data_IF_066830051642
#
_entry.id   IF_066830051642
#
_cell.length_a   1.000
_cell.length_b   1.000
_cell.length_c   1.000
_cell.angle_alpha   90.00
_cell.angle_beta   90.00
_cell.angle_gamma   90.00
#
_symmetry.space_group_name_H-M   'P 1'
#
loop_
_entity.id
_entity.type
_entity.pdbx_description
1 polymer ?
#
# COMPACT_ATOMS: atom_id res chain seq x y z
N UNK A 1 -16.72 -0.48 -10.33
CA UNK A 1 -16.67 -1.21 -11.34
C UNK A 1 -17.71 -1.68 -12.48
N UNK A 2 -17.64 -1.63 -13.82
CA UNK A 2 -18.43 -1.92 -14.31
C UNK A 2 -17.50 -2.97 -15.69
N UNK A 3 -17.30 -4.12 -15.17
CA UNK A 3 -17.08 -4.87 -16.11
C UNK A 3 -17.69 -4.87 -17.78
N UNK A 4 -18.81 -4.86 -17.94
CA UNK A 4 -19.78 -5.19 -19.05
C UNK A 4 -19.27 -3.91 -20.08
N UNK A 5 -18.53 -2.92 -19.44
CA UNK A 5 -18.46 -1.78 -20.18
C UNK A 5 -16.91 -1.95 -21.32
N UNK A 6 -16.15 -3.30 -20.59
CA UNK A 6 -14.45 -3.81 -21.26
C UNK A 6 -15.52 -4.28 -23.08
N UNK A 7 -15.96 -4.60 -23.11
CA UNK A 7 -16.17 -4.55 -24.71
C UNK A 7 -16.35 -3.65 -25.59
N UNK A 8 -17.03 -2.45 -24.71
CA UNK A 8 -17.70 -1.54 -25.82
C UNK A 8 -16.30 -0.78 -25.76
N UNK A 9 -15.53 -0.41 -24.62
CA UNK A 9 -13.89 0.25 -24.79
C UNK A 9 -13.01 -0.23 -25.82
N UNK A 10 -13.32 -1.24 -25.87
CA UNK A 10 -12.34 -2.18 -26.64
C UNK A 10 -12.88 -1.45 -28.09
N UNK A 11 -14.46 -1.82 -28.18
CA UNK A 11 -14.80 -1.38 -29.53
C UNK A 11 -14.35 -0.22 -30.19
N UNK A 12 -14.71 0.79 -28.86
CA UNK A 12 -14.65 2.57 -29.26
C UNK A 12 -13.62 2.72 -29.14
N UNK A 13 -12.38 2.53 -28.52
CA UNK A 13 -10.99 3.12 -27.95
C UNK A 13 -9.96 1.52 -27.88
N UNK A 14 -9.84 1.10 -29.35
CA UNK A 14 -8.88 -0.36 -29.28
C UNK A 14 -7.91 -0.18 -28.62
N UNK A 15 -6.75 1.16 -28.79
CA UNK A 15 -5.68 0.87 -28.13
C UNK A 15 -5.63 1.66 -26.81
N UNK A 16 -6.57 1.82 -26.37
CA UNK A 16 -6.75 2.10 -24.68
C UNK A 16 -6.42 1.01 -23.81
N UNK A 17 -5.63 0.97 -22.50
CA UNK A 17 -5.22 0.19 -21.98
C UNK A 17 -6.09 -0.13 -20.75
N UNK A 18 -6.70 -0.67 -20.50
CA UNK A 18 -8.04 -1.95 -19.07
C UNK A 18 -7.36 -1.99 -18.33
N UNK A 19 -7.08 -1.41 -16.90
CA UNK A 19 -6.57 -2.33 -15.95
C UNK A 19 -8.11 -2.03 -15.43
N UNK A 20 -7.90 -3.84 -14.93
CA UNK A 20 -8.93 -4.13 -14.20
C UNK A 20 -9.14 -4.15 -12.51
N UNK A 21 -9.49 -2.97 -11.74
CA UNK A 21 -9.64 -2.96 -10.51
C UNK A 21 -9.65 -3.99 -9.31
N UNK A 22 -8.83 -3.79 -8.10
CA UNK A 22 -9.21 -4.84 -6.71
C UNK A 22 -10.63 -4.90 -6.64
N UNK A 23 -11.43 -3.97 -7.32
CA UNK A 23 -12.61 -4.15 -6.58
C UNK A 23 -13.62 -4.65 -7.12
N UNK A 24 -13.01 -5.61 -7.88
CA UNK A 24 -13.66 -6.77 -8.85
C UNK A 24 -13.46 -8.25 -8.22
N UNK A 25 -12.96 -8.02 -7.50
CA UNK A 25 -12.24 -9.30 -6.37
C UNK A 25 -11.51 -10.54 -6.93
N UNK A 26 -10.88 -9.66 -7.35
CA UNK A 26 -10.03 -10.83 -8.61
C UNK A 26 -9.14 -11.80 -7.91
N UNK A 27 -9.23 -12.76 -7.86
CA UNK A 27 -8.42 -13.79 -6.38
C UNK A 27 -8.33 -15.53 -6.96
N UNK A 28 -8.40 -15.81 -8.37
CA UNK A 28 -8.42 -17.05 -8.87
C UNK A 28 -7.87 -16.79 -10.34
N UNK A 29 -6.93 -17.81 -11.14
CA UNK A 29 -6.73 -18.39 -12.44
C UNK A 29 -8.10 -17.42 -12.97
N UNK A 30 -9.59 -18.55 -13.15
CA UNK A 30 -10.51 -18.51 -13.58
C UNK A 30 -10.81 -17.16 -14.13
N UNK A 31 -11.13 -16.49 -12.70
CA UNK A 31 -11.05 -14.81 -13.21
C UNK A 31 -10.28 -14.23 -13.76
N UNK A 32 -8.96 -14.40 -13.88
CA UNK A 32 -7.74 -13.29 -14.29
C UNK A 32 -7.91 -14.00 -16.31
N UNK A 33 -8.25 -15.23 -16.33
CA UNK A 33 -8.48 -15.78 -17.96
C UNK A 33 -9.99 -15.27 -18.01
N UNK A 34 -10.98 -15.33 -17.91
CA UNK A 34 -11.90 -14.37 -18.09
C UNK A 34 -11.77 -13.05 -18.74
N UNK A 35 -11.23 -12.28 -17.79
CA UNK A 35 -10.84 -10.86 -17.89
C UNK A 35 -9.97 -10.60 -19.09
N UNK A 36 -8.89 -11.06 -19.12
CA UNK A 36 -8.63 -11.09 -20.16
C UNK A 36 -8.95 -11.91 -21.46
N UNK A 37 -9.35 -12.57 -21.37
CA UNK A 37 -10.57 -12.45 -22.72
C UNK A 37 -11.52 -12.00 -23.39
N UNK A 38 -12.00 -10.88 -22.13
CA UNK A 38 -13.06 -10.14 -22.47
C UNK A 38 -12.15 -8.19 -22.98
N UNK A 39 -10.76 -9.02 -22.72
CA UNK A 39 -9.91 -7.53 -23.32
C UNK A 39 -9.29 -6.91 -21.80
N UNK A 40 -9.12 -7.27 -20.65
CA UNK A 40 -8.27 -6.31 -20.19
C UNK A 40 -6.94 -6.35 -20.45
N UNK A 41 -5.77 -5.60 -20.34
CA UNK A 41 -4.23 -5.67 -20.26
C UNK A 41 -3.90 -6.37 -19.15
N UNK A 42 -4.34 -5.45 -17.65
CA UNK A 42 -3.97 -5.46 -16.72
C UNK A 42 -4.70 -6.05 -15.46
N UNK A 43 -4.24 -6.88 -14.41
CA UNK A 43 -5.51 -7.13 -13.59
C UNK A 43 -4.16 -6.71 -11.90
N UNK A 44 -5.51 -5.98 -11.15
CA UNK A 44 -5.14 -5.80 -9.81
C UNK A 44 -5.86 -6.56 -8.85
N UNK A 45 -5.17 -7.72 -8.36
CA UNK A 45 -5.17 -8.43 -7.65
C UNK A 45 -6.23 -8.31 -6.40
N UNK A 46 -7.01 -9.41 -5.92
CA UNK A 46 -7.57 -8.67 -4.63
C UNK A 46 -6.54 -9.00 -3.29
N UNK A 47 -6.58 -7.82 -2.44
CA UNK A 47 -5.76 -8.03 -1.33
C UNK A 47 -5.53 -9.49 -0.81
N UNK A 48 -6.63 -10.45 -0.56
CA UNK A 48 -6.65 -11.53 0.26
C UNK A 48 -6.04 -12.73 -0.42
N UNK A 49 -5.11 -12.56 -1.64
CA UNK A 49 -4.80 -13.59 -2.85
C UNK A 49 -3.55 -13.59 -1.65
N UNK A 50 -2.69 -15.20 -1.25
CA UNK A 50 -1.56 -15.67 -0.92
C UNK A 50 -0.65 -15.61 -1.80
N UNK A 51 0.36 -15.48 -1.49
CA UNK A 51 2.19 -15.49 -2.26
C UNK A 51 1.90 -17.15 -3.49
N UNK A 52 1.29 -17.92 -2.82
CA UNK A 52 0.85 -19.37 -3.64
C UNK A 52 0.28 -19.27 -4.53
N UNK A 53 -1.14 -18.30 -3.89
CA UNK A 53 -1.98 -18.62 -5.33
C UNK A 53 -1.64 -17.19 -6.43
N UNK A 54 -0.74 -16.30 -5.87
CA UNK A 54 -0.22 -15.41 -7.11
C UNK A 54 0.83 -16.07 -7.77
N UNK A 55 1.68 -16.61 -7.63
CA UNK A 55 2.64 -17.27 -8.32
C UNK A 55 1.66 -18.65 -9.25
N UNK A 56 0.77 -19.03 -8.41
CA UNK A 56 -0.59 -20.20 -9.47
C UNK A 56 -0.69 -19.52 -10.63
N UNK A 57 -1.33 -18.30 -10.38
CA UNK A 57 -2.10 -17.56 -11.41
C UNK A 57 -1.13 -16.93 -12.38
N UNK A 58 -0.11 -16.50 -11.88
CA UNK A 58 0.68 -16.35 -12.76
C UNK A 58 1.07 -17.46 -13.51
N UNK A 59 1.88 -18.38 -13.32
CA UNK A 59 2.11 -19.57 -14.01
C UNK A 59 1.39 -20.20 -15.26
N UNK A 60 -0.08 -20.20 -14.93
CA UNK A 60 -0.96 -20.96 -15.18
C UNK A 60 -1.94 -19.96 -16.69
N UNK A 61 -1.21 -18.27 -16.49
CA UNK A 61 -1.68 -16.91 -17.11
C UNK A 61 -1.17 -16.22 -18.08
N UNK A 62 0.29 -16.22 -17.59
CA UNK A 62 1.44 -15.02 -17.34
C UNK A 62 0.97 -13.49 -17.59
N UNK A 63 -0.37 -13.36 -17.44
CA UNK A 63 -1.05 -12.31 -16.98
C UNK A 63 -0.33 -11.19 -16.51
N UNK A 64 -0.61 -9.79 -16.78
CA UNK A 64 -0.33 -8.77 -16.37
C UNK A 64 -0.97 -8.55 -14.86
N UNK A 65 0.13 -8.77 -13.97
CA UNK A 65 -0.76 -8.54 -12.81
C UNK A 65 0.32 -7.50 -11.83
N UNK A 66 -0.90 -6.59 -10.75
CA UNK A 66 -0.95 -5.56 -9.97
C UNK A 66 -1.07 -6.03 -8.75
N UNK A 67 -0.04 -6.01 -7.56
CA UNK A 67 -0.35 -6.74 -6.31
C UNK A 67 -0.07 -5.60 -5.11
N UNK A 68 -1.05 -4.91 -4.57
CA UNK A 68 -0.65 -3.97 -3.41
C UNK A 68 0.76 -4.80 -2.40
N UNK A 69 1.66 -3.99 -2.38
CA UNK A 69 2.43 -4.48 -1.33
C UNK A 69 2.76 -3.18 -0.32
N UNK A 70 2.14 -2.04 0.04
CA UNK A 70 2.42 -1.56 1.27
C UNK A 70 1.29 -0.17 1.55
N UNK A 71 0.93 -0.01 3.13
CA UNK A 71 -0.22 0.69 3.39
C UNK A 71 -1.17 0.20 4.10
N UNK A 72 -2.39 0.64 3.79
CA UNK A 72 -3.93 0.57 4.84
C UNK A 72 -4.44 -0.67 4.21
N UNK A 73 -4.70 -1.43 4.85
CA UNK A 73 -5.73 -2.99 4.67
C UNK A 73 -7.09 -2.41 4.57
N UNK A 74 -7.71 -3.18 4.21
CA UNK A 74 -9.40 -3.13 4.71
C UNK A 74 -9.50 -4.25 5.37
N UNK A 75 -10.53 -4.11 6.48
CA UNK A 75 -11.25 -5.53 7.28
C UNK A 75 -12.13 -6.46 6.15
N UNK A 76 -12.59 -5.72 5.22
CA UNK A 76 -13.51 -5.99 4.22
C UNK A 76 -12.73 -6.85 3.02
N UNK A 77 -13.48 -8.20 2.53
CA UNK A 77 -12.86 -8.26 1.37
C UNK A 77 -12.94 -7.28 0.26
N UNK A 78 -11.59 -7.57 -0.56
CA UNK A 78 -11.67 -6.26 -1.64
C UNK A 78 -12.87 -6.21 -3.10
N UNK A 79 -14.04 -4.75 -2.64
CA UNK A 79 -14.43 -4.59 -3.16
C UNK A 79 -16.13 -4.73 -2.95
N UNK A 80 -16.16 -5.39 -1.44
CA UNK A 80 -17.24 -5.95 -0.98
C UNK A 80 -17.46 -5.09 0.22
N UNK A 81 -16.67 -4.35 0.90
CA UNK A 81 -17.14 -3.30 1.79
C UNK A 81 -19.00 -2.58 1.64
N UNK A 82 -19.66 -2.82 2.82
CA UNK A 82 -20.76 -2.22 2.76
C UNK A 82 -21.29 -1.55 4.54
N UNK A 83 -19.90 -1.05 4.94
CA UNK A 83 -19.89 -0.44 6.12
C UNK A 83 -20.11 1.03 5.76
N UNK A 84 -19.13 1.62 4.65
CA UNK A 84 -19.43 3.03 4.80
C UNK A 84 -20.83 3.50 4.25
N UNK A 85 -21.40 2.81 3.24
CA UNK A 85 -22.88 2.82 3.05
C UNK A 85 -23.78 2.97 4.10
N UNK A 86 -23.76 1.69 4.63
CA UNK A 86 -24.60 2.02 5.91
C UNK A 86 -24.76 3.09 6.77
N UNK A 87 -23.70 3.17 7.28
CA UNK A 87 -22.92 3.62 8.74
C UNK A 87 -23.52 5.20 7.91
N UNK A 88 -22.53 5.59 6.62
CA UNK A 88 -22.23 7.08 6.19
C UNK A 88 -23.31 7.52 4.91
N UNK A 89 -24.01 6.48 4.66
CA UNK A 89 -23.94 6.53 3.21
C UNK A 89 -23.11 6.99 1.76
N UNK A 90 -21.95 6.34 2.32
CA UNK A 90 -21.14 6.77 1.25
C UNK A 90 -20.46 5.75 0.67
N UNK A 91 -20.81 5.18 -0.47
CA UNK A 91 -20.32 3.72 -1.18
C UNK A 91 -18.34 3.67 -1.52
N UNK A 92 -18.19 2.87 -0.15
CA UNK A 92 -16.82 2.88 -0.15
C UNK A 92 -16.32 1.59 -1.58
N UNK A 93 -17.07 1.26 -2.63
CA UNK A 93 -16.41 0.60 -3.53
C UNK A 93 -16.23 1.98 -4.58
N UNK A 94 -17.02 2.40 -4.55
CA UNK A 94 -16.84 3.59 -5.69
C UNK A 94 -16.24 4.89 -5.09
N UNK A 95 -14.86 4.61 -3.62
CA UNK A 95 -14.20 5.93 -3.65
C UNK A 95 -14.61 6.45 -2.22
N UNK A 96 -15.97 6.38 -2.04
CA UNK A 96 -16.81 7.04 -1.25
C UNK A 96 -16.27 6.33 0.35
N UNK A 97 -15.11 5.61 0.35
CA UNK A 97 -14.39 5.37 1.89
C UNK A 97 -15.03 6.00 2.82
N UNK A 98 -15.49 6.01 3.85
CA UNK A 98 -15.25 6.93 5.38
C UNK A 98 -14.38 5.92 6.31
N UNK A 99 -13.85 5.00 6.15
CA UNK A 99 -12.87 4.07 7.17
C UNK A 99 -13.67 3.89 8.14
N UNK A 100 -14.81 3.14 8.23
CA UNK A 100 -15.91 3.23 9.66
C UNK A 100 -15.50 2.11 10.13
N UNK A 101 -14.40 1.07 9.52
CA UNK A 101 -13.55 -0.08 10.15
C UNK A 101 -12.74 0.41 11.29
N UNK A 102 -12.32 2.11 11.13
CA UNK A 102 -11.70 2.69 12.19
C UNK A 102 -12.48 3.35 13.64
N UNK A 103 -13.67 3.47 13.29
CA UNK A 103 -14.68 3.93 14.04
C UNK A 103 -14.23 3.04 15.14
N UNK A 104 -14.52 4.02 16.46
CA UNK A 104 -14.76 3.08 18.20
C UNK A 104 -16.36 2.34 17.91
N UNK A 105 -16.09 1.33 18.36
CA UNK A 105 -17.62 0.32 19.20
C UNK A 105 -17.74 0.05 19.94
N UNK A 106 -18.80 0.15 20.43
CA UNK A 106 -19.57 -0.11 22.13
C UNK A 106 -20.41 -1.47 21.12
N UNK A 107 -19.70 -2.76 21.79
CA UNK A 107 -20.77 -4.00 22.30
C UNK A 107 -21.56 -4.31 22.84
N UNK A 108 -21.75 -3.28 24.36
CA UNK A 108 -22.67 -3.93 25.06
C UNK A 108 -22.01 -2.23 26.05
N UNK A 109 -23.84 -1.69 26.47
CA UNK A 109 -23.38 -0.41 27.49
C UNK A 109 -22.56 -0.25 28.32
N UNK A 110 -22.60 -2.06 29.27
CA UNK A 110 -22.35 -2.36 30.39
C UNK A 110 -20.65 -2.30 30.34
N UNK A 111 -19.95 -2.88 29.09
CA UNK A 111 -18.58 -2.66 28.91
C UNK A 111 -17.75 -1.44 28.18
N UNK A 112 -17.22 -0.82 29.68
CA UNK A 112 -16.26 0.16 29.07
C UNK A 112 -14.77 0.06 28.42
N UNK A 113 -15.05 -0.70 27.31
CA UNK A 113 -13.85 -1.39 26.41
C UNK A 113 -14.46 -1.11 25.11
N UNK A 114 -14.05 0.22 24.14
CA UNK A 114 -14.67 0.10 22.78
C UNK A 114 -13.40 -0.85 22.12
N UNK A 115 -14.00 -1.30 21.17
CA UNK A 115 -13.49 -1.88 19.72
C UNK A 115 -13.01 -1.47 18.80
N UNK A 116 -12.35 -1.64 17.92
CA UNK A 116 -11.95 -1.35 16.39
C UNK A 116 -11.92 -2.19 15.49
N UNK A 117 -12.57 -2.40 14.53
CA UNK A 117 -12.49 -3.49 13.59
C UNK A 117 -11.47 -3.58 12.36
N UNK A 118 -10.86 -2.22 12.76
CA UNK A 118 -9.17 -1.88 11.51
C UNK A 118 -8.50 -3.24 11.98
N UNK A 119 -7.49 -3.42 10.73
CA UNK A 119 -6.68 -4.46 10.52
C UNK A 119 -5.18 -3.75 10.75
N UNK A 120 -4.46 -4.27 11.14
CA UNK A 120 -2.86 -3.90 10.77
C UNK A 120 -2.40 -3.62 9.05
N UNK A 121 -1.53 -2.44 9.18
CA UNK A 121 -1.22 -1.95 7.86
C UNK A 121 -0.63 -3.29 6.89
N UNK A 122 -0.80 -3.07 5.46
CA UNK A 122 0.33 -4.06 5.05
C UNK A 122 1.59 -3.35 4.76
N UNK A 123 2.62 -4.67 4.76
CA UNK A 123 4.30 -3.95 5.03
C UNK A 123 4.74 -5.77 3.58
N UNK A 124 5.18 -5.60 2.74
CA UNK A 124 5.85 -6.76 2.29
C UNK A 124 7.25 -6.24 1.64
N UNK A 125 7.69 -5.59 2.12
CA UNK A 125 9.38 -4.71 2.12
C UNK A 125 10.30 -6.50 2.83
N UNK A 126 10.15 -7.27 3.20
CA UNK A 126 10.99 -9.00 3.34
C UNK A 126 10.44 -9.74 2.11
N UNK A 127 9.32 -9.46 1.20
CA UNK A 127 8.91 -9.89 0.54
C UNK A 127 9.08 -9.67 -1.25
N UNK A 128 9.99 -8.96 -1.25
CA UNK A 128 10.09 -8.25 -2.61
C UNK A 128 10.77 -8.49 -3.63
N UNK A 129 11.47 -9.67 -2.91
CA UNK A 129 12.73 -10.64 -4.12
C UNK A 129 11.14 -11.62 -4.03
N UNK A 130 9.94 -11.55 -3.66
CA UNK A 130 9.30 -13.27 -4.06
C UNK A 130 8.42 -12.65 -4.84
N UNK A 131 7.69 -11.22 -4.86
CA UNK A 131 6.93 -10.66 -6.39
C UNK A 131 7.70 -10.68 -7.18
N UNK A 132 9.41 -10.14 -7.41
CA UNK A 132 9.82 -9.73 -8.23
C UNK A 132 10.11 -11.21 -9.16
N UNK A 133 10.21 -12.55 -8.66
CA UNK A 133 10.72 -14.03 -9.21
C UNK A 133 9.71 -14.29 -9.31
N UNK A 134 8.18 -14.42 -8.80
CA UNK A 134 6.82 -15.02 -9.04
C UNK A 134 7.04 -14.28 -11.04
N UNK A 135 7.13 -12.93 -10.83
CA UNK A 135 7.20 -12.26 -12.30
C UNK A 135 5.99 -11.00 -11.93
N UNK A 136 5.81 -10.91 -11.38
CA UNK A 136 4.59 -9.52 -10.96
C UNK A 136 5.05 -8.44 -11.27
N UNK A 137 4.60 -7.63 -12.06
CA UNK A 137 5.25 -6.43 -12.57
C UNK A 137 4.74 -5.07 -11.87
N UNK A 138 3.70 -4.83 -11.28
CA UNK A 138 3.19 -3.85 -10.97
C UNK A 138 3.31 -3.67 -9.84
N UNK A 139 3.70 -3.20 -8.60
CA UNK A 139 3.67 -2.99 -7.23
C UNK A 139 2.72 -1.89 -6.63
N UNK A 140 1.77 -2.14 -5.98
CA UNK A 140 0.71 -0.84 -5.32
C UNK A 140 1.39 -0.24 -4.55
N UNK A 141 1.52 0.72 -3.91
CA UNK A 141 1.12 1.49 -2.47
C UNK A 141 -0.27 2.37 -2.24
N UNK A 142 -0.97 2.11 -1.22
CA UNK A 142 -2.02 2.69 -0.83
C UNK A 142 -1.56 3.69 -0.02
N UNK A 143 -1.67 4.61 -0.64
CA UNK A 143 -1.07 6.25 0.50
C UNK A 143 -1.81 7.11 0.18
N UNK A 144 -3.77 7.54 -0.49
CA UNK A 144 -4.25 8.33 -0.59
C UNK A 144 -4.41 9.30 0.17
N UNK A 145 -4.35 8.66 1.73
CA UNK A 145 -5.04 9.71 2.72
C UNK A 145 -3.50 9.85 3.66
N UNK A 146 -2.31 9.64 3.46
CA UNK A 146 -0.98 9.71 3.97
C UNK A 146 -0.35 10.88 3.31
N UNK A 147 0.38 11.60 4.23
CA UNK A 147 1.14 12.51 3.71
C UNK A 147 2.18 12.69 2.61
N UNK A 148 2.71 14.00 2.03
CA UNK A 148 4.10 13.54 1.01
C UNK A 148 4.72 13.05 1.23
N UNK A 149 5.89 13.12 2.72
CA UNK A 149 7.12 12.46 3.40
C UNK A 149 6.67 10.69 3.45
N UNK A 150 5.55 10.87 3.92
CA UNK A 150 5.16 8.89 3.95
C UNK A 150 5.25 8.59 2.53
N UNK A 151 4.66 9.18 1.51
CA UNK A 151 4.69 8.91 -0.07
C UNK A 151 6.26 8.53 -0.10
N UNK A 152 6.91 9.78 -0.04
CA UNK A 152 8.42 9.50 -0.76
C UNK A 152 9.08 8.45 -0.11
N UNK A 153 9.06 8.43 1.73
CA UNK A 153 9.93 7.60 2.13
C UNK A 153 9.42 6.14 1.82
N UNK A 154 8.04 5.57 1.36
CA UNK A 154 7.95 4.36 1.08
C UNK A 154 8.21 4.13 -0.52
N UNK A 155 8.06 5.10 -1.16
CA UNK A 155 8.80 4.58 -2.58
C UNK A 155 9.93 4.66 -2.83
N UNK A 156 10.65 5.52 -2.00
CA UNK A 156 11.89 5.37 -2.32
C UNK A 156 12.68 3.70 -1.73
N UNK A 157 12.20 3.44 -0.21
CA UNK A 157 12.50 2.40 0.01
C UNK A 157 12.40 1.00 -0.28
N UNK A 158 11.29 1.14 -1.44
CA UNK A 158 11.29 -0.12 -1.87
C UNK A 158 11.61 -0.05 -3.38
N UNK A 159 12.25 1.32 -3.73
CA UNK A 159 12.91 1.34 -5.35
C UNK A 159 13.92 0.81 -4.83
N UNK A 160 14.18 1.14 -3.89
CA UNK A 160 16.22 1.23 -3.92
C UNK A 160 16.02 -0.62 -3.04
N UNK A 161 15.37 -1.21 -2.22
CA UNK A 161 15.11 -3.01 -2.45
C UNK A 161 15.12 -3.34 -3.78
N UNK A 162 14.44 -3.15 -4.86
CA UNK A 162 14.40 -3.79 -6.04
C UNK A 162 15.35 -3.44 -7.09
N UNK A 163 15.93 -2.17 -6.86
CA UNK A 163 17.34 -1.38 -7.52
C UNK A 163 18.91 -3.18 -6.60
N UNK A 164 18.27 -3.05 -5.40
CA UNK A 164 19.14 -3.71 -4.74
C UNK A 164 19.30 -4.94 -5.53
N UNK A 165 18.23 -5.61 -6.06
CA UNK A 165 17.87 -6.91 -6.70
C UNK A 165 18.21 -7.55 -7.71
N UNK A 166 18.07 -6.24 -8.28
CA UNK A 166 18.91 -6.42 -10.26
C UNK A 166 19.78 -5.94 -10.02
N UNK A 167 20.74 -4.84 -9.01
CA UNK A 167 22.07 -4.48 -9.11
C UNK A 167 22.83 -5.88 -8.70
N UNK A 168 22.07 -7.01 -8.25
CA UNK A 168 22.49 -7.89 -7.27
C UNK A 168 23.56 -7.37 -6.24
N UNK A 169 23.47 -6.39 -5.74
CA UNK A 169 23.75 -5.91 -4.47
C UNK A 169 22.91 -6.14 -2.95
N UNK A 170 22.17 -6.96 -3.21
CA UNK A 170 21.31 -7.13 -1.84
C UNK A 170 21.61 -7.73 -0.84
N UNK A 171 21.71 -6.80 0.49
CA UNK A 171 22.22 -7.24 2.01
C UNK A 171 21.33 -7.35 2.85
N UNK A 172 21.58 -7.14 3.27
CA UNK A 172 20.75 -7.74 4.83
C UNK A 172 20.66 -6.90 5.86
N UNK A 173 21.36 -6.04 5.56
CA UNK A 173 21.76 -4.82 6.37
C UNK A 173 21.40 -3.24 5.49
N UNK A 174 20.81 -3.67 4.26
CA UNK A 174 20.07 -2.86 3.30
C UNK A 174 18.60 -3.13 3.57
N UNK A 175 17.79 -4.80 4.06
CA UNK A 175 17.16 -4.26 3.77
C UNK A 175 16.55 -4.05 5.66
N UNK A 176 17.24 -4.31 6.61
CA UNK A 176 17.44 -4.03 8.25
C UNK A 176 17.07 -2.18 8.05
N UNK A 177 18.01 -1.87 7.14
CA UNK A 177 17.89 0.57 6.57
C UNK A 177 16.66 0.60 6.32
N UNK A 178 16.27 -0.45 5.41
CA UNK A 178 14.97 0.34 4.43
C UNK A 178 13.26 -0.11 5.68
N UNK A 179 13.26 -1.27 6.45
CA UNK A 179 12.90 -1.54 7.30
C UNK A 179 12.46 -0.76 8.43
N UNK A 180 13.48 0.02 8.86
CA UNK A 180 13.68 0.54 10.09
C UNK A 180 13.14 2.33 9.70
N UNK A 181 13.35 2.64 8.03
CA UNK A 181 12.94 4.05 7.21
C UNK A 181 11.44 3.51 7.36
N UNK A 182 10.64 2.78 6.85
CA UNK A 182 9.43 2.32 6.81
C UNK A 182 8.70 2.50 8.31
N UNK A 183 9.57 1.78 9.00
CA UNK A 183 8.63 1.64 10.33
C UNK A 183 8.43 2.88 11.16
N UNK A 184 9.36 4.13 10.77
CA UNK A 184 9.38 5.57 11.14
C UNK A 184 8.35 6.68 10.71
N UNK A 185 7.83 6.07 9.75
CA UNK A 185 7.04 6.89 8.99
C UNK A 185 5.73 5.96 9.11
N UNK A 186 5.06 4.66 9.56
CA UNK A 186 4.44 4.01 9.94
C UNK A 186 3.91 4.54 11.16
N UNK A 187 1.78 5.03 11.30
CA UNK A 187 1.13 5.70 11.72
C UNK A 187 0.36 4.49 12.50
N UNK A 188 1.10 3.09 12.29
CA UNK A 188 0.07 1.77 12.77
C UNK A 188 1.05 0.39 12.50
N UNK A 189 1.22 -0.51 13.26
CA UNK A 189 1.29 -1.94 13.40
C UNK A 189 1.33 -1.95 11.90
N UNK A 190 2.49 -2.65 10.83
CA UNK A 190 2.08 -3.67 10.13
C UNK A 190 2.33 -5.28 10.15
N UNK A 191 2.07 -5.92 9.04
CA UNK A 191 1.92 -6.69 8.90
C UNK A 191 2.23 -7.43 7.48
N UNK A 192 2.84 -9.05 6.96
CA UNK A 192 2.22 -8.84 5.39
C UNK A 192 1.08 -9.54 5.21
N UNK A 193 0.05 -9.55 6.42
CA UNK A 193 -1.27 -9.51 5.91
C UNK A 193 -1.51 -11.00 5.59
N UNK A 194 -2.50 -11.24 3.99
CA UNK A 194 -2.79 -12.99 3.20
C UNK A 194 -1.45 -13.52 2.92
N UNK A 195 -0.12 -12.19 2.48
CA UNK A 195 0.25 -12.89 1.78
C UNK A 195 1.44 -14.00 1.88
N UNK A 196 1.07 -14.08 3.38
CA UNK A 196 2.23 -15.71 3.29
C UNK A 196 1.55 -16.79 3.93
N UNK A 197 -0.09 -16.18 4.49
CA UNK A 197 -0.89 -17.06 5.07
C UNK A 197 -2.36 -16.19 5.18
N UNK A 198 -3.58 -17.55 5.76
CA UNK A 198 -4.27 -16.55 5.83
C UNK A 198 -4.42 -15.44 6.87
N UNK A 199 -5.22 -14.57 6.90
CA UNK A 199 -4.92 -13.47 8.56
C UNK A 199 -5.50 -14.22 9.08
N UNK A 200 -5.28 -13.82 10.34
CA UNK A 200 -5.65 -14.13 11.44
C UNK A 200 -6.19 -13.29 12.58
N UNK A 201 -6.58 -13.14 13.64
CA UNK A 201 -6.62 -11.60 15.22
C UNK A 201 -5.54 -11.46 15.36
N UNK A 202 -4.46 -11.84 15.02
CA UNK A 202 -3.45 -11.20 15.46
C UNK A 202 -3.08 -10.21 14.31
N UNK A 203 -3.26 -10.31 13.07
CA UNK A 203 -3.43 -9.22 11.67
C UNK A 203 -4.48 -7.70 11.85
N UNK A 204 -5.50 -7.87 13.02
CA UNK A 204 -6.19 -7.08 13.42
C UNK A 204 -5.62 -5.80 14.26
N UNK A 205 -5.86 -4.72 14.55
CA UNK A 205 -5.45 -3.88 15.30
C UNK A 205 -6.29 -3.29 16.30
N UNK A 206 -5.66 -3.33 17.69
CA UNK A 206 -6.98 -3.52 18.46
C UNK A 206 -6.71 -1.92 19.57
N UNK A 207 -5.11 -1.55 19.15
CA UNK A 207 -4.88 -0.25 19.84
C UNK A 207 -6.00 0.94 19.34
N UNK A 208 -6.62 1.41 20.08
CA UNK A 208 -7.72 2.95 19.85
C UNK A 208 -6.98 3.44 18.96
N UNK A 209 -7.61 4.63 17.95
CA UNK A 209 -7.21 5.46 16.97
C UNK A 209 -5.90 6.21 17.42
N UNK A 210 -4.79 5.75 18.13
CA UNK A 210 -3.81 6.64 17.87
C UNK A 210 -2.85 6.30 17.21
N UNK A 211 -3.26 6.64 15.98
CA UNK A 211 -1.98 7.01 15.12
C UNK A 211 -0.60 7.31 15.77
N UNK A 212 0.24 6.65 15.65
CA UNK A 212 1.42 7.48 16.64
C UNK A 212 2.34 8.57 15.53
N UNK A 213 2.01 9.66 15.82
CA UNK A 213 3.05 10.64 15.10
C UNK A 213 4.01 10.50 15.60
N UNK A 214 4.69 10.28 13.97
CA UNK A 214 6.25 10.43 14.39
C UNK A 214 6.68 11.91 13.98
N UNK A 215 7.34 12.74 14.52
CA UNK A 215 7.78 14.02 14.45
C UNK A 215 9.22 14.00 13.72
N UNK A 216 9.43 12.88 12.69
CA UNK A 216 10.76 13.32 11.85
C UNK A 216 10.82 13.59 10.80
N UNK A 217 9.81 14.22 10.60
CA UNK A 217 9.91 15.19 9.32
C UNK A 217 10.05 16.91 9.49
N UNK A 218 11.14 16.90 9.77
CA UNK A 218 11.47 18.56 9.89
C UNK A 218 11.02 20.15 9.09
N UNK A 219 11.25 19.30 7.92
CA UNK A 219 10.80 20.67 6.81
C UNK A 219 11.25 20.00 5.38
N UNK A 220 10.66 21.15 4.83
CA UNK A 220 10.75 21.27 3.18
C UNK A 220 12.19 21.66 2.90
N UNK A 221 13.43 21.67 1.99
CA UNK A 221 14.12 22.46 1.32
C UNK A 221 13.67 23.20 -0.12
N UNK A 222 13.67 24.35 0.32
CA UNK A 222 12.75 24.88 -1.00
C UNK A 222 14.06 25.58 -1.96
N UNK A 223 15.20 25.67 -1.40
CA UNK A 223 16.46 26.38 -2.47
C UNK A 223 17.76 26.52 -1.55
N UNK A 224 18.64 26.03 -2.55
CA UNK A 224 19.84 25.77 -2.55
C UNK A 224 20.58 26.66 -2.99
N UNK A 225 21.43 27.44 -2.35
CA UNK A 225 22.61 28.71 -2.94
C UNK A 225 24.25 27.86 -2.76
N UNK A 226 24.26 27.50 -4.35
CA UNK A 226 25.63 26.74 -4.36
C UNK A 226 27.46 27.72 -3.32
N UNK A 227 27.04 29.16 -3.94
CA UNK A 227 27.84 29.92 -3.33
C UNK A 227 28.20 29.94 -2.44
N UNK A 228 27.27 29.98 -1.38
CA UNK A 228 27.29 30.01 0.18
C UNK A 228 27.01 28.82 0.61
N UNK A 229 26.38 27.87 0.10
CA UNK A 229 26.18 26.06 0.88
C UNK A 229 25.00 26.78 1.48
N UNK A 230 24.28 27.46 1.75
CA UNK A 230 23.13 27.73 2.38
C UNK A 230 21.65 26.93 1.70
N UNK A 231 21.14 26.19 2.60
CA UNK A 231 19.56 25.72 2.02
C UNK A 231 18.47 26.59 2.82
N UNK A 232 17.70 26.98 2.35
CA UNK A 232 16.18 27.27 2.51
C UNK A 232 15.22 26.27 2.78
N UNK A 233 14.90 26.29 4.69
CA UNK A 233 14.29 25.29 5.15
C UNK A 233 12.76 25.99 5.35
N UNK A 234 11.78 25.46 4.55
CA UNK A 234 10.62 25.72 5.18
C UNK A 234 10.33 24.38 6.47
N UNK A 235 10.44 25.01 7.74
CA UNK A 235 10.25 24.48 9.37
C UNK A 235 8.84 23.51 9.29
N UNK A 236 8.45 22.42 9.27
CA UNK A 236 7.18 21.68 9.80
C UNK A 236 7.34 21.41 11.29
N UNK A 237 8.61 20.89 11.88
CA UNK A 237 8.89 20.48 13.07
C UNK A 237 9.86 21.18 13.88
N UNK A 238 9.76 21.03 15.16
CA UNK A 238 10.65 21.97 15.46
C UNK A 238 11.48 21.31 15.50
N UNK A 239 13.27 21.71 15.26
CA UNK A 239 14.79 21.43 15.35
C UNK A 239 15.23 22.75 15.74
N UNK A 240 16.63 22.64 16.19
CA UNK A 240 17.53 23.98 16.36
C UNK A 240 19.05 23.96 16.40
N UNK A 241 19.86 24.84 15.98
CA UNK A 241 21.48 24.61 15.72
C UNK A 241 22.08 23.39 16.65
N UNK A 242 22.56 22.98 15.72
CA UNK A 242 23.43 21.13 16.20
C UNK A 242 22.84 19.93 16.50
N UNK A 243 21.05 20.37 15.80
CA UNK A 243 20.63 18.63 15.90
C UNK A 243 21.02 18.54 14.26
N UNK A 244 21.59 17.37 14.29
CA UNK A 244 21.78 16.27 12.87
C UNK A 244 20.24 15.70 12.45
N UNK A 245 20.64 16.24 10.93
CA UNK A 245 19.05 16.58 10.70
C UNK A 245 19.62 15.66 9.36
N UNK A 246 18.82 14.14 8.83
CA UNK A 246 18.93 13.58 7.37
C UNK A 246 18.37 14.22 6.22
N UNK A 247 18.92 14.76 5.10
CA UNK A 247 18.53 14.99 3.56
C UNK A 247 18.04 13.77 3.22
N UNK A 248 16.49 13.97 3.01
CA UNK A 248 16.03 12.92 2.10
C UNK A 248 15.54 13.35 0.49
N UNK A 249 16.02 12.52 -0.32
CA UNK A 249 15.57 13.13 -1.96
C UNK A 249 15.62 11.79 -2.97
N UNK A 250 15.31 12.02 -4.24
CA UNK A 250 15.14 10.95 -5.00
C UNK A 250 16.10 10.46 -5.28
N UNK A 251 17.30 10.72 -5.18
CA UNK A 251 18.87 9.85 -5.19
C UNK A 251 19.50 9.38 -3.86
N UNK A 252 19.19 10.19 -2.67
CA UNK A 252 19.68 9.53 -1.47
C UNK A 252 18.39 9.53 -0.06
N UNK A 253 18.03 8.40 0.24
CA UNK A 253 17.85 8.23 1.90
C UNK A 253 18.67 7.79 2.62
N UNK A 254 19.61 8.52 3.19
CA UNK A 254 20.59 8.61 4.02
C UNK A 254 20.15 9.28 5.35
#
# INVERSE_FOLDING_TARGET
CYAFLIPIIKKETPKLKIVMSTQMSTSNTLSVKHFFEEGVDSIVLAREVTKKEIKKIYDETHADLEVFLHGAMCTCYSGRCVLSNYVTNRDSNRGGCAQVCRFCFDLDKKRKKNFSIATKDLNLADHIKDLIEIGVKHLKVEGRMRGTYYIATVISCYRNLIDAYYNNNWTKSNLERNLKLLSRVANRESTSQYFMKEATYKDQYYLDRMEVSNQDFLGLILDYDEKTSLATIEQRNYFKVGDKVNIFGPEKCD
#
